data_IF_520296864607
#
_entry.id   IF_520296864607
#
_cell.length_a   1.000
_cell.length_b   1.000
_cell.length_c   1.000
_cell.angle_alpha   90.00
_cell.angle_beta   90.00
_cell.angle_gamma   90.00
#
_symmetry.space_group_name_H-M   'P 1'
#
loop_
_entity.id
_entity.type
_entity.pdbx_description
1 polymer ?
#
# COMPACT_ATOMS: atom_id res chain seq x y z
N UNK A 1 5.44 -12.21 -10.35
CA UNK A 1 5.62 -12.21 -8.65
C UNK A 1 5.72 -13.65 -8.14
N UNK A 2 6.29 -13.85 -7.62
CA UNK A 2 6.42 -15.23 -6.73
C UNK A 2 6.90 -15.10 -4.83
N UNK A 3 7.07 -15.94 -4.07
CA UNK A 3 7.37 -15.98 -2.71
C UNK A 3 8.57 -15.19 -2.76
N UNK A 4 9.72 -15.48 -3.35
CA UNK A 4 11.25 -14.62 -3.24
C UNK A 4 10.98 -13.12 -3.61
N UNK A 5 10.10 -12.44 -4.20
CA UNK A 5 9.52 -10.98 -4.67
C UNK A 5 9.48 -10.13 -3.29
N UNK A 6 9.01 -11.00 -2.59
CA UNK A 6 8.10 -10.49 -1.64
C UNK A 6 8.66 -9.35 -0.82
N UNK A 7 10.49 -9.46 -0.09
CA UNK A 7 10.69 -8.42 0.24
C UNK A 7 11.06 -6.95 -0.66
N UNK A 8 11.47 -7.67 -1.91
CA UNK A 8 11.21 -6.48 -2.50
C UNK A 8 10.00 -5.36 -2.99
N UNK A 9 8.87 -6.10 -3.22
CA UNK A 9 7.79 -5.49 -3.41
C UNK A 9 7.37 -4.59 -1.96
N UNK A 10 8.06 -5.22 -0.32
CA UNK A 10 7.85 -4.50 0.66
C UNK A 10 8.77 -3.51 0.27
N UNK A 11 9.64 -3.15 -0.21
CA UNK A 11 10.76 -2.08 0.01
C UNK A 11 9.95 -1.21 -0.87
N UNK A 12 9.49 -1.64 -1.85
CA UNK A 12 8.71 -0.96 -2.95
C UNK A 12 8.04 0.03 -2.55
N UNK A 13 6.83 -0.61 -1.75
CA UNK A 13 5.62 0.18 -0.92
C UNK A 13 6.08 1.13 0.15
N UNK A 14 7.20 0.43 0.73
CA UNK A 14 7.90 1.77 2.03
C UNK A 14 8.26 2.66 1.50
N UNK A 15 8.63 2.75 0.16
CA UNK A 15 8.85 4.08 -0.69
C UNK A 15 7.84 4.70 -1.38
N UNK A 16 7.06 4.18 -1.92
CA UNK A 16 6.11 4.55 -2.56
C UNK A 16 4.84 5.29 -1.42
N UNK A 17 4.66 4.80 -0.30
CA UNK A 17 3.78 5.22 0.79
C UNK A 17 4.50 6.46 1.16
N UNK A 18 5.77 6.63 1.00
CA UNK A 18 6.58 8.21 1.51
C UNK A 18 6.42 9.32 0.62
N UNK A 19 6.54 8.94 -0.80
CA UNK A 19 6.45 9.29 -2.06
C UNK A 19 5.26 9.94 -2.59
N UNK A 20 4.51 9.03 -2.62
CA UNK A 20 2.49 9.35 -3.01
C UNK A 20 1.63 9.82 -1.78
N UNK A 21 0.88 10.30 -1.85
CA UNK A 21 -0.42 10.62 -1.39
C UNK A 21 -1.38 9.44 -1.36
N UNK A 22 -1.79 9.05 0.08
CA UNK A 22 -2.54 7.76 0.00
C UNK A 22 -4.28 8.38 0.12
N UNK A 23 -5.05 7.91 -0.60
CA UNK A 23 -6.42 8.11 -0.28
C UNK A 23 -6.84 8.28 0.85
N UNK A 24 -7.87 8.61 1.10
CA UNK A 24 -8.58 8.50 2.14
C UNK A 24 -10.13 7.98 1.69
N UNK A 25 -10.14 6.56 2.19
CA UNK A 25 -11.51 5.45 2.00
C UNK A 25 -12.18 6.20 3.34
N UNK A 26 -13.35 4.80 3.60
CA UNK A 26 -14.36 4.74 4.27
C UNK A 26 -13.64 4.64 5.80
N UNK A 27 -14.23 5.60 6.56
CA UNK A 27 -14.07 5.59 8.08
C UNK A 27 -15.32 4.83 8.52
N UNK A 28 -15.36 3.58 9.38
CA UNK A 28 -16.26 3.03 9.92
C UNK A 28 -15.67 2.72 11.31
N UNK A 29 -16.75 1.50 12.18
CA UNK A 29 -16.44 0.87 13.69
C UNK A 29 -15.05 0.58 14.00
N UNK A 30 -14.50 -0.03 12.57
CA UNK A 30 -12.90 -0.48 12.90
C UNK A 30 -11.95 0.39 12.69
N UNK A 31 -11.80 1.50 12.19
CA UNK A 31 -10.97 2.50 11.66
C UNK A 31 -11.24 3.76 10.39
N UNK A 32 -10.04 3.76 10.00
CA UNK A 32 -9.77 4.52 8.80
C UNK A 32 -9.19 3.71 7.56
N UNK A 33 -9.61 3.35 6.59
CA UNK A 33 -9.16 2.87 5.56
C UNK A 33 -7.90 3.90 4.25
N UNK A 34 -7.39 3.10 3.86
CA UNK A 34 -6.07 4.27 3.11
C UNK A 34 -6.38 3.28 1.63
N UNK A 35 -5.73 3.65 0.50
CA UNK A 35 -5.58 2.95 -0.66
C UNK A 35 -4.93 4.15 -1.32
N UNK A 36 -3.71 3.16 -2.00
CA UNK A 36 -2.60 3.96 -2.66
C UNK A 36 -2.96 3.04 -4.32
N UNK A 37 -2.86 3.65 -5.07
CA UNK A 37 -2.69 3.20 -6.54
C UNK A 37 -1.80 3.95 -7.25
N UNK A 38 -0.66 2.75 -7.75
CA UNK A 38 0.98 3.46 -8.29
C UNK A 38 1.33 2.41 -9.39
N UNK A 39 2.16 3.14 -10.64
CA UNK A 39 2.23 1.98 -11.53
C UNK A 39 3.92 1.92 -10.95
N UNK A 40 3.48 0.64 -10.83
CA UNK A 40 5.28 0.11 -10.91
C UNK A 40 5.54 -0.96 -12.01
N UNK A 41 6.79 -0.49 -12.22
CA UNK A 41 7.82 -1.20 -13.79
C UNK A 41 8.53 -2.37 -12.63
N UNK A 42 8.26 -3.39 -13.29
CA UNK A 42 9.01 -4.54 -12.96
C UNK A 42 9.12 -5.61 -14.61
N UNK A 43 10.72 -6.20 -14.53
CA UNK A 43 11.10 -6.70 -15.87
C UNK A 43 10.46 -6.10 -17.18
N UNK A 44 10.45 -5.14 -17.41
CA UNK A 44 10.50 -3.89 -18.54
C UNK A 44 8.56 -4.51 -18.96
N UNK A 45 8.20 -4.65 -17.36
CA UNK A 45 6.49 -4.37 -17.94
C UNK A 45 6.37 -3.40 -17.02
N UNK A 46 4.77 -3.00 -16.76
CA UNK A 46 4.55 -1.82 -15.99
C UNK A 46 3.07 -2.43 -15.84
N UNK A 47 2.69 -2.37 -14.45
CA UNK A 47 1.43 -2.77 -14.16
C UNK A 47 0.70 -1.47 -13.05
N UNK A 48 -0.74 -1.33 -12.65
CA UNK A 48 -1.04 -0.76 -11.97
C UNK A 48 -1.03 -1.35 -10.54
N UNK A 49 -0.65 -1.53 -9.70
CA UNK A 49 -1.51 -1.88 -8.11
C UNK A 49 -2.02 -0.94 -7.32
N UNK A 50 -2.64 -1.55 -6.92
CA UNK A 50 -3.54 -0.43 -5.41
C UNK A 50 -3.14 -1.54 -4.46
N UNK A 51 -2.42 -0.61 -3.16
CA UNK A 51 -2.32 -1.33 -1.71
C UNK A 51 -3.59 -0.79 -0.79
N UNK A 52 -4.03 -1.70 -0.07
CA UNK A 52 -5.02 -0.65 0.48
C UNK A 52 -4.63 -1.18 2.07
N UNK A 53 -4.91 -0.76 3.29
CA UNK A 53 -4.62 -0.69 4.27
C UNK A 53 -5.28 0.05 5.28
N UNK A 54 -5.69 -0.49 6.69
CA UNK A 54 -6.88 -0.06 8.41
C UNK A 54 -5.56 0.68 9.21
N UNK A 55 -6.25 1.50 9.56
CA UNK A 55 -5.56 2.14 10.87
C UNK A 55 -6.89 2.27 11.92
N UNK A 56 -6.64 1.08 12.89
CA UNK A 56 -7.82 1.30 13.42
C UNK A 56 -7.70 2.53 14.69
N UNK A 57 -9.08 2.53 15.12
CA UNK A 57 -9.10 3.80 15.93
C UNK A 57 -8.21 3.55 17.31
N UNK A 58 -7.71 2.49 18.03
CA UNK A 58 -6.65 2.23 18.89
C UNK A 58 -5.39 1.59 18.77
N UNK A 59 -5.05 2.02 17.18
CA UNK A 59 -3.72 1.84 16.65
C UNK A 59 -2.92 3.06 15.91
N UNK A 60 -1.88 2.71 15.98
CA UNK A 60 -1.08 3.99 14.91
C UNK A 60 -0.66 3.54 14.14
N UNK A 61 -0.53 1.95 13.92
CA UNK A 61 0.04 1.00 13.26
C UNK A 61 -0.95 0.41 12.11
N UNK A 62 -0.45 0.55 10.68
CA UNK A 62 -1.91 -0.11 10.20
C UNK A 62 -1.67 -1.51 9.59
N UNK A 63 -2.36 -1.73 9.70
CA UNK A 63 -2.68 -3.52 9.15
C UNK A 63 -3.06 -3.55 7.54
#
# INVERSE_FOLDING_TARGET
MVASDAEELRQILLEVVKTHEANLARQDEFGQRYTLDFVMEWQNRSATLRSDWIIEHDSEIPR
#
